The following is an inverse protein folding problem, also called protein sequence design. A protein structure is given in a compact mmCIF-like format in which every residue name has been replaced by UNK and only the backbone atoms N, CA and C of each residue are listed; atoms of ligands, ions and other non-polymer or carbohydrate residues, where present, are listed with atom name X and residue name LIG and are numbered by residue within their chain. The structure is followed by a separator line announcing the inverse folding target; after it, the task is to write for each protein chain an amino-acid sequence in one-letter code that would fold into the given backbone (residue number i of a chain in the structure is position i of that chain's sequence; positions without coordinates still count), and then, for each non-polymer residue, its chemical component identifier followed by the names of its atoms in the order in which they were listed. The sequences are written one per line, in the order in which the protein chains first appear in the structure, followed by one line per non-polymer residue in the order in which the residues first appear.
data_IF_041965715682
#
_entry.id   IF_041965715682
#
_cell.length_a   1.000
_cell.length_b   1.000
_cell.length_c   1.000
_cell.angle_alpha   90.00
_cell.angle_beta   90.00
_cell.angle_gamma   90.00
#
_symmetry.space_group_name_H-M   'P 1'
#
loop_
_entity.id
_entity.type
_entity.pdbx_description
1 polymer ?
#
# COMPACT_ATOMS: atom_id res chain seq x y z
N UNK A 1 -33.57 -58.66 -27.97
CA UNK A 1 -33.03 -59.36 -26.87
C UNK A 1 -31.42 -59.41 -27.18
N UNK A 2 -30.97 -58.74 -25.98
CA UNK A 2 -29.43 -58.69 -25.48
C UNK A 2 -29.51 -58.59 -24.26
N UNK A 3 -28.91 -58.68 -23.56
CA UNK A 3 -29.10 -59.06 -22.10
C UNK A 3 -27.94 -58.38 -21.14
N UNK A 4 -28.04 -57.23 -20.76
CA UNK A 4 -26.66 -56.75 -19.56
C UNK A 4 -26.15 -57.47 -18.90
N UNK A 5 -25.37 -58.15 -19.30
CA UNK A 5 -24.38 -58.61 -17.94
C UNK A 5 -23.81 -57.70 -17.23
N UNK A 6 -24.32 -57.79 -15.69
CA UNK A 6 -23.68 -57.09 -14.39
C UNK A 6 -22.16 -56.89 -14.51
N UNK A 7 -22.09 -55.69 -13.78
CA UNK A 7 -19.95 -56.03 -13.52
C UNK A 7 -20.13 -57.05 -12.31
N UNK A 8 -18.96 -57.61 -12.52
CA UNK A 8 -18.43 -58.89 -11.69
C UNK A 8 -17.94 -57.87 -10.52
N UNK A 9 -18.73 -58.60 -9.21
CA UNK A 9 -17.98 -58.24 -7.73
C UNK A 9 -16.75 -58.67 -7.85
N UNK A 10 -16.03 -58.16 -6.88
CA UNK A 10 -14.72 -58.04 -6.88
C UNK A 10 -14.34 -59.33 -5.32
N UNK A 11 -13.84 -60.18 -5.97
CA UNK A 11 -13.63 -61.85 -5.02
C UNK A 11 -13.19 -61.55 -3.94
N UNK A 12 -14.06 -62.07 -2.72
CA UNK A 12 -13.77 -61.35 -1.47
C UNK A 12 -12.09 -61.88 -0.89
N UNK A 13 -10.75 -61.53 -0.39
CA UNK A 13 -10.04 -62.49 -0.17
C UNK A 13 -10.18 -63.57 1.26
N UNK A 14 -9.22 -64.52 1.31
CA UNK A 14 -9.56 -65.51 1.89
C UNK A 14 -9.23 -65.40 3.19
N UNK A 15 -9.46 -65.97 3.87
CA UNK A 15 -9.62 -65.95 5.98
C UNK A 15 -8.15 -66.72 6.17
N UNK A 16 -7.43 -65.65 7.15
CA UNK A 16 -6.86 -65.63 8.69
C UNK A 16 -6.17 -64.21 8.32
N UNK A 17 -6.64 -63.29 9.19
CA UNK A 17 -6.32 -62.16 9.93
C UNK A 17 -6.87 -61.79 11.16
N UNK A 18 -6.39 -62.33 12.24
CA UNK A 18 -7.51 -61.94 13.62
C UNK A 18 -7.71 -60.50 13.49
N UNK A 19 -8.55 -60.30 13.42
CA UNK A 19 -9.08 -58.80 13.24
C UNK A 19 -9.28 -58.57 14.84
N UNK A 20 -8.42 -57.22 15.03
CA UNK A 20 -7.88 -56.72 16.11
C UNK A 20 -8.63 -55.47 16.82
N UNK A 21 -9.70 -55.27 16.07
CA UNK A 21 -11.43 -54.55 16.53
C UNK A 21 -12.06 -54.73 15.32
N UNK A 22 -13.55 -54.11 15.57
CA UNK A 22 -14.27 -54.53 15.09
C UNK A 22 -14.42 -52.91 14.20
N UNK A 23 -14.66 -52.71 12.72
CA UNK A 23 -14.57 -51.31 12.51
C UNK A 23 -15.56 -50.95 11.62
N UNK A 24 -16.69 -50.45 11.93
CA UNK A 24 -17.69 -49.70 10.65
C UNK A 24 -17.77 -48.58 10.00
N UNK A 25 -17.82 -48.51 8.82
CA UNK A 25 -18.26 -47.60 8.11
C UNK A 25 -19.00 -46.69 8.43
N UNK A 26 -19.77 -45.68 7.75
CA UNK A 26 -20.49 -44.87 7.92
C UNK A 26 -21.26 -44.99 6.67
N UNK A 27 -22.84 -45.14 6.85
CA UNK A 27 -23.31 -45.23 5.10
C UNK A 27 -23.16 -44.50 4.23
N UNK A 28 -22.59 -43.00 4.35
CA UNK A 28 -22.15 -41.81 3.13
C UNK A 28 -20.66 -42.56 2.96
N UNK A 29 -20.03 -43.46 3.41
CA UNK A 29 -18.53 -43.76 3.40
C UNK A 29 -17.86 -42.87 3.71
N UNK A 30 -18.06 -41.67 4.29
CA UNK A 30 -17.24 -40.60 4.68
C UNK A 30 -16.86 -40.66 6.35
N UNK A 31 -17.04 -41.21 7.07
CA UNK A 31 -16.31 -41.63 8.38
C UNK A 31 -16.00 -43.28 8.73
N UNK A 32 -15.31 -44.17 9.22
CA UNK A 32 -15.13 -45.46 9.69
C UNK A 32 -15.06 -45.21 11.31
N UNK A 33 -15.35 -45.76 12.06
CA UNK A 33 -15.53 -45.53 13.65
C UNK A 33 -15.45 -46.75 14.11
N UNK A 34 -14.90 -46.91 15.29
CA UNK A 34 -15.25 -48.49 16.36
C UNK A 34 -16.42 -48.28 16.79
N UNK A 35 -17.43 -48.95 17.09
CA UNK A 35 -18.48 -48.62 17.77
C UNK A 35 -18.26 -49.21 19.04
N UNK A 36 -19.11 -48.04 20.05
CA UNK A 36 -19.11 -48.06 21.19
C UNK A 36 -19.39 -49.35 21.83
N UNK A 37 -18.41 -49.46 23.15
CA UNK A 37 -18.54 -50.83 23.59
C UNK A 37 -17.92 -52.00 23.21
N UNK A 38 -17.12 -51.81 22.05
CA UNK A 38 -17.05 -53.10 21.16
C UNK A 38 -14.98 -53.58 21.48
N UNK A 39 -15.15 -54.44 22.25
CA UNK A 39 -13.83 -54.61 22.20
C UNK A 39 -12.60 -54.90 22.35
N UNK A 40 -11.73 -53.96 22.03
CA UNK A 40 -10.31 -53.57 21.70
C UNK A 40 -9.38 -54.76 21.48
N UNK A 41 -8.64 -55.49 20.81
CA UNK A 41 -7.76 -56.20 21.37
C UNK A 41 -6.18 -55.86 22.17
N UNK A 42 -5.72 -56.61 22.94
CA UNK A 42 -4.16 -56.00 23.53
C UNK A 42 -3.39 -56.49 22.54
N UNK A 43 -3.21 -56.79 21.30
CA UNK A 43 -2.07 -56.72 20.02
C UNK A 43 -2.22 -55.40 19.54
N UNK A 44 -3.31 -54.47 19.70
CA UNK A 44 -3.31 -52.95 19.25
C UNK A 44 -2.19 -52.15 20.19
N UNK A 45 -1.85 -52.85 21.12
CA UNK A 45 -0.96 -52.15 21.89
C UNK A 45 0.52 -52.08 21.36
N UNK A 46 0.64 -52.86 20.69
CA UNK A 46 2.00 -53.23 20.50
C UNK A 46 2.35 -52.85 18.89
N UNK A 47 1.61 -52.04 18.13
CA UNK A 47 1.41 -51.62 16.66
C UNK A 47 2.31 -50.29 16.89
N UNK A 48 2.92 -50.29 16.12
CA UNK A 48 3.00 -48.40 15.39
C UNK A 48 2.56 -48.19 14.36
N UNK A 49 2.76 -46.99 14.54
CA UNK A 49 1.43 -45.91 13.43
C UNK A 49 1.71 -46.60 12.09
N UNK A 50 2.89 -47.22 11.52
CA UNK A 50 2.93 -47.76 10.36
C UNK A 50 1.63 -48.72 10.01
N UNK A 51 2.23 -49.76 11.12
CA UNK A 51 1.62 -51.25 11.19
C UNK A 51 -0.08 -51.10 11.21
N UNK A 52 -0.31 -50.11 12.13
CA UNK A 52 -1.86 -49.66 11.73
C UNK A 52 -2.44 -49.20 10.49
N UNK A 53 -1.89 -48.06 9.71
CA UNK A 53 -1.75 -47.64 8.60
C UNK A 53 -1.98 -49.00 7.85
N UNK A 54 -1.07 -49.91 7.71
CA UNK A 54 -0.62 -51.30 6.95
C UNK A 54 -2.23 -52.06 6.75
N UNK A 55 -2.72 -52.25 8.50
CA UNK A 55 -3.33 -52.82 8.96
C UNK A 55 -4.92 -52.45 8.00
N UNK A 56 -5.20 -50.79 8.03
CA UNK A 56 -6.64 -50.63 7.77
C UNK A 56 -6.21 -50.51 6.07
N UNK A 57 -5.34 -50.33 5.64
CA UNK A 57 -5.14 -50.44 4.16
C UNK A 57 -5.58 -51.57 3.96
N UNK A 58 -5.03 -52.62 4.37
CA UNK A 58 -5.52 -54.24 4.29
C UNK A 58 -6.84 -54.63 4.18
N UNK A 59 -7.63 -53.48 5.15
CA UNK A 59 -9.20 -53.58 5.12
C UNK A 59 -9.69 -53.05 4.11
N UNK A 60 -8.98 -52.12 3.19
CA UNK A 60 -10.00 -51.23 2.12
C UNK A 60 -10.10 -49.91 2.23
N UNK A 61 -8.93 -49.39 3.65
CA UNK A 61 -9.46 -48.03 3.59
C UNK A 61 -8.17 -47.17 2.73
N UNK A 62 -8.28 -46.48 1.94
CA UNK A 62 -7.16 -45.58 1.70
C UNK A 62 -6.39 -43.86 2.51
N UNK A 63 -7.27 -43.88 3.81
CA UNK A 63 -7.12 -42.70 4.66
C UNK A 63 -6.20 -43.36 5.10
N UNK A 64 -5.56 -42.56 6.19
CA UNK A 64 -4.61 -42.96 7.35
C UNK A 64 -5.24 -41.92 8.40
N UNK A 65 -5.48 -42.77 9.59
CA UNK A 65 -5.59 -42.01 10.70
C UNK A 65 -4.31 -40.74 11.20
N UNK A 66 -5.28 -40.09 11.42
CA UNK A 66 -4.29 -39.17 12.41
C UNK A 66 -3.39 -39.46 13.83
N UNK A 67 -1.97 -38.83 13.82
CA UNK A 67 -1.38 -39.42 15.06
C UNK A 67 -2.06 -39.57 16.19
N UNK A 68 -2.75 -37.90 16.42
CA UNK A 68 -3.80 -38.27 17.78
C UNK A 68 -4.78 -39.25 18.13
N UNK A 69 -5.46 -39.70 16.75
CA UNK A 69 -6.17 -40.86 16.81
C UNK A 69 -5.42 -42.44 17.10
N UNK A 70 -4.32 -42.32 16.13
CA UNK A 70 -3.65 -43.62 16.87
C UNK A 70 -3.28 -43.59 18.36
N UNK A 71 -2.52 -42.78 18.80
CA UNK A 71 -2.50 -42.04 20.16
C UNK A 71 -3.59 -42.34 21.29
N UNK A 72 -4.93 -42.14 21.24
CA UNK A 72 -5.73 -42.69 21.63
C UNK A 72 -5.99 -44.17 21.51
N UNK A 73 -6.12 -44.46 20.37
CA UNK A 73 -6.28 -46.42 20.29
C UNK A 73 -5.19 -46.66 20.86
N UNK A 74 -4.18 -46.76 21.17
CA UNK A 74 -3.19 -47.56 21.99
C UNK A 74 -3.32 -47.21 23.05
N UNK A 75 -3.26 -46.19 23.47
CA UNK A 75 -4.18 -45.71 24.98
C UNK A 75 -5.25 -46.69 25.10
N UNK A 76 -6.49 -46.55 24.86
CA UNK A 76 -7.91 -47.58 25.13
C UNK A 76 -7.09 -49.06 25.12
N UNK A 77 -6.43 -49.59 23.99
CA UNK A 77 -5.73 -51.06 24.05
C UNK A 77 -5.16 -50.85 25.45
N UNK A 78 -4.55 -50.65 25.82
CA UNK A 78 -3.77 -50.64 26.82
C UNK A 78 -4.75 -50.47 28.50
N UNK A 79 -5.19 -50.32 27.90
CA UNK A 79 -6.46 -49.55 29.31
C UNK A 79 -7.18 -51.44 29.99
N UNK A 80 -7.51 -51.49 31.27
CA UNK A 80 -8.19 -52.26 31.57
C UNK A 80 -9.60 -52.57 31.20
N UNK A 81 -10.34 -51.46 30.45
CA UNK A 81 -11.61 -51.25 30.21
C UNK A 81 -11.57 -51.81 28.70
N UNK A 82 -10.42 -51.54 27.85
CA UNK A 82 -10.05 -51.65 26.31
C UNK A 82 -11.46 -51.75 25.22
N UNK A 83 -12.36 -50.89 25.69
CA UNK A 83 -13.21 -50.50 24.66
C UNK A 83 -13.44 -48.93 24.75
N UNK A 84 -14.09 -47.89 23.89
CA UNK A 84 -14.34 -46.67 23.98
C UNK A 84 -15.96 -46.92 24.28
N UNK A 85 -16.34 -45.96 25.41
CA UNK A 85 -17.58 -46.22 25.44
C UNK A 85 -19.00 -45.16 24.91
N UNK A 86 -17.96 -44.71 23.73
CA UNK A 86 -19.27 -44.30 22.24
C UNK A 86 -18.55 -44.46 21.23
N UNK A 87 -19.14 -44.15 20.13
CA UNK A 87 -18.47 -44.44 18.95
C UNK A 87 -17.25 -43.78 18.53
N UNK A 88 -15.91 -44.59 18.42
CA UNK A 88 -14.31 -43.69 18.65
C UNK A 88 -14.15 -43.33 16.74
N UNK A 89 -14.22 -42.18 15.95
CA UNK A 89 -14.22 -42.43 14.75
C UNK A 89 -12.26 -42.02 14.54
N UNK A 90 -12.38 -43.20 13.85
CA UNK A 90 -10.44 -43.74 13.15
C UNK A 90 -10.57 -42.86 11.79
N UNK A 91 -11.06 -42.68 11.09
CA UNK A 91 -11.12 -42.29 9.79
C UNK A 91 -12.13 -41.47 9.31
N UNK A 92 -11.64 -40.21 8.82
CA UNK A 92 -12.10 -39.35 8.27
C UNK A 92 -11.99 -39.26 7.05
N UNK A 93 -13.28 -39.09 5.75
CA UNK A 93 -13.37 -38.46 4.34
C UNK A 93 -12.32 -37.11 4.45
N UNK A 94 -12.18 -36.72 3.32
CA UNK A 94 -11.84 -35.65 2.75
C UNK A 94 -13.50 -34.85 2.65
N UNK A 95 -13.52 -33.97 3.00
CA UNK A 95 -14.82 -33.24 2.65
C UNK A 95 -14.41 -32.21 1.05
N UNK A 96 -15.91 -31.78 0.45
CA UNK A 96 -16.02 -30.92 -0.53
C UNK A 96 -15.06 -29.94 -0.36
N UNK A 97 -14.00 -29.24 -1.02
CA UNK A 97 -13.19 -27.86 -0.82
C UNK A 97 -13.80 -27.27 -2.28
N UNK A 98 -14.84 -26.23 -1.58
CA UNK A 98 -14.97 -24.81 -3.32
C UNK A 98 -13.65 -24.69 -3.57
N UNK A 99 -13.46 -23.80 -4.67
CA UNK A 99 -12.52 -23.58 -5.35
C UNK A 99 -13.08 -21.85 -4.48
N UNK A 100 -11.18 -21.39 -4.09
CA UNK A 100 -11.33 -19.67 -3.59
C UNK A 100 -10.98 -19.40 -4.85
N UNK A 101 -10.84 -17.63 -5.20
CA UNK A 101 -10.56 -16.72 -5.92
C UNK A 101 -9.08 -16.36 -5.52
N UNK A 102 -8.14 -15.89 -6.38
CA UNK A 102 -6.65 -15.38 -5.55
C UNK A 102 -6.83 -14.15 -4.80
N UNK A 103 -6.73 -13.65 -4.18
CA UNK A 103 -6.45 -12.54 -2.98
C UNK A 103 -5.19 -11.77 -3.17
N UNK A 104 -4.93 -10.73 -2.55
CA UNK A 104 -4.22 -9.79 -1.85
C UNK A 104 -4.51 -9.62 -0.30
N UNK A 105 -4.17 -9.74 0.79
CA UNK A 105 -3.70 -9.79 2.34
C UNK A 105 -2.79 -7.90 1.98
N UNK A 106 -3.32 -7.10 1.95
CA UNK A 106 -2.52 -5.80 2.27
C UNK A 106 -2.56 -5.71 3.79
N UNK A 107 -1.12 -5.26 3.88
CA UNK A 107 -0.19 -5.23 5.36
C UNK A 107 0.10 -3.82 5.75
N UNK A 108 -0.14 -2.83 5.18
CA UNK A 108 0.49 -1.21 5.32
C UNK A 108 -1.33 -1.33 6.46
N UNK A 109 -0.74 -0.41 7.47
CA UNK A 109 -1.79 -0.03 8.32
C UNK A 109 -2.70 0.79 7.99
N UNK A 110 -4.03 0.97 8.49
CA UNK A 110 -4.61 2.11 8.06
C UNK A 110 -4.49 3.43 8.17
N UNK A 111 -3.79 3.86 8.49
CA UNK A 111 -3.11 4.69 8.50
C UNK A 111 -2.69 5.23 7.99
N UNK A 112 -1.98 4.17 6.50
CA UNK A 112 -1.10 4.52 5.43
C UNK A 112 -1.81 3.50 3.95
N UNK A 113 -2.06 4.46 2.79
CA UNK A 113 -2.83 3.90 1.95
C UNK A 113 -2.10 2.25 1.55
N UNK A 114 -2.85 1.46 1.33
CA UNK A 114 -2.98 0.19 1.17
C UNK A 114 -1.76 -0.06 -0.12
N UNK A 115 -1.85 0.45 -0.96
CA UNK A 115 -1.11 0.71 -1.86
C UNK A 115 0.19 0.98 -2.15
N UNK A 116 0.79 1.82 -1.24
CA UNK A 116 2.02 2.57 -1.16
C UNK A 116 3.43 1.82 -1.01
N UNK A 117 3.83 1.33 -1.76
CA UNK A 117 5.42 0.13 -1.36
C UNK A 117 6.18 1.11 -0.50
N UNK A 118 6.90 0.70 0.24
CA UNK A 118 8.28 1.25 0.87
C UNK A 118 9.15 -0.07 0.80
N UNK A 119 10.40 0.70 0.57
CA UNK A 119 11.68 -0.01 0.23
C UNK A 119 12.00 -1.26 1.37
N UNK A 120 12.15 -2.43 0.91
CA UNK A 120 12.21 -3.46 1.91
C UNK A 120 11.21 -4.10 2.78
N UNK A 121 10.01 -3.25 2.87
CA UNK A 121 8.69 -3.53 3.67
C UNK A 121 7.89 -4.32 2.52
N UNK A 122 7.32 -5.59 3.18
CA UNK A 122 6.43 -6.27 2.82
C UNK A 122 4.70 -5.53 2.92
N UNK A 123 4.31 -5.16 1.84
CA UNK A 123 3.07 -4.96 1.62
C UNK A 123 1.81 -5.36 1.44
N UNK A 124 2.08 -6.48 1.37
CA UNK A 124 0.85 -7.26 0.77
C UNK A 124 0.86 -9.01 0.80
N UNK A 125 0.30 -9.67 0.97
CA UNK A 125 0.35 -10.95 0.96
C UNK A 125 -0.71 -11.52 -0.06
N UNK A 126 0.14 -12.65 -1.26
CA UNK A 126 -0.93 -12.84 -2.54
C UNK A 126 -1.46 -14.13 -1.77
N UNK A 127 -2.57 -14.91 -1.40
CA UNK A 127 -2.95 -15.96 -1.87
C UNK A 127 -3.26 -16.80 -3.08
N UNK A 128 -2.73 -17.40 -3.79
CA UNK A 128 -3.17 -17.98 -4.88
C UNK A 128 -4.74 -18.75 -5.02
N UNK A 129 -5.32 -18.56 -6.28
CA UNK A 129 -6.04 -19.49 -6.61
C UNK A 129 -6.35 -20.80 -6.36
N UNK A 130 -6.95 -21.64 -5.44
CA UNK A 130 -7.35 -22.88 -5.26
C UNK A 130 -8.15 -23.56 -5.94
N UNK A 131 -8.10 -24.75 -6.64
CA UNK A 131 -8.88 -25.43 -7.02
C UNK A 131 -10.07 -25.95 -6.35
N UNK A 132 -11.25 -26.30 -6.83
CA UNK A 132 -11.91 -27.64 -6.48
C UNK A 132 -11.60 -28.66 -6.05
N UNK A 133 -11.90 -29.35 -4.54
CA UNK A 133 -11.23 -30.42 -4.40
C UNK A 133 -12.43 -31.17 -4.00
N UNK A 134 -13.04 -32.16 -4.75
CA UNK A 134 -13.96 -33.16 -4.65
C UNK A 134 -13.96 -33.94 -3.46
N UNK A 135 -15.12 -34.41 -2.70
CA UNK A 135 -14.97 -34.82 -1.78
C UNK A 135 -14.37 -36.73 -1.87
N UNK A 136 -13.53 -36.94 -1.00
CA UNK A 136 -13.16 -38.37 -1.07
C UNK A 136 -13.59 -39.27 0.01
N UNK A 137 -14.52 -40.09 0.38
CA UNK A 137 -14.79 -41.11 1.28
C UNK A 137 -13.75 -41.75 1.74
N UNK A 138 -13.62 -42.09 2.66
CA UNK A 138 -12.21 -43.31 3.28
C UNK A 138 -11.68 -44.20 2.42
N UNK A 139 -12.52 -44.68 1.68
CA UNK A 139 -11.84 -45.91 0.60
C UNK A 139 -11.63 -45.16 -0.64
N UNK A 140 -11.25 -43.80 -0.47
CA UNK A 140 -10.81 -42.79 -1.79
C UNK A 140 -11.69 -42.86 -2.98
N UNK A 141 -12.76 -43.24 -2.89
CA UNK A 141 -13.67 -42.82 -4.24
C UNK A 141 -14.09 -41.42 -4.04
N UNK A 142 -13.96 -40.76 -4.99
CA UNK A 142 -14.80 -39.07 -5.32
C UNK A 142 -15.84 -38.97 -5.53
N UNK A 143 -16.67 -38.56 -4.80
CA UNK A 143 -18.19 -38.54 -5.07
C UNK A 143 -18.16 -37.05 -6.23
N UNK A 144 -18.85 -37.76 -6.57
CA UNK A 144 -19.98 -36.87 -7.46
C UNK A 144 -20.40 -35.29 -7.37
N UNK A 145 -19.42 -34.45 -7.95
CA UNK A 145 -19.80 -33.29 -7.51
C UNK A 145 -21.42 -32.76 -7.64
N UNK A 146 -22.06 -32.76 -6.36
CA UNK A 146 -23.63 -32.30 -6.20
C UNK A 146 -23.34 -30.40 -6.10
N UNK A 147 -22.68 -30.25 -7.45
CA UNK A 147 -22.86 -29.02 -7.47
C UNK A 147 -24.36 -28.55 -7.79
N UNK A 148 -24.91 -27.52 -6.96
CA UNK A 148 -26.31 -26.81 -6.86
C UNK A 148 -26.42 -26.27 -8.56
N UNK A 149 -27.02 -26.95 -9.18
CA UNK A 149 -27.33 -26.63 -10.59
C UNK A 149 -27.38 -25.12 -10.65
N UNK A 150 -26.30 -24.24 -11.37
CA UNK A 150 -26.28 -22.88 -11.40
C UNK A 150 -25.48 -22.30 -10.87
N UNK A 151 -24.26 -23.06 -9.77
CA UNK A 151 -23.24 -22.54 -9.41
C UNK A 151 -21.90 -22.34 -10.53
N UNK A 152 -22.29 -20.92 -11.04
CA UNK A 152 -21.09 -20.16 -12.20
C UNK A 152 -19.73 -20.29 -12.25
N UNK A 153 -19.15 -20.71 -13.07
CA UNK A 153 -18.22 -20.96 -13.22
C UNK A 153 -17.24 -19.91 -12.52
N UNK A 154 -16.66 -19.47 -11.51
CA UNK A 154 -15.65 -18.50 -11.31
C UNK A 154 -14.37 -18.59 -11.90
N UNK A 155 -14.02 -17.56 -12.61
CA UNK A 155 -12.54 -17.59 -13.25
C UNK A 155 -12.07 -17.54 -12.54
N UNK A 156 -10.82 -18.52 -12.24
CA UNK A 156 -9.64 -18.56 -11.48
C UNK A 156 -8.88 -17.86 -12.07
N UNK A 157 -8.62 -16.57 -11.24
CA UNK A 157 -8.04 -15.62 -11.68
C UNK A 157 -6.76 -15.68 -10.71
N UNK A 158 -5.68 -16.31 -11.46
CA UNK A 158 -4.22 -16.46 -10.85
C UNK A 158 -3.59 -14.80 -10.60
N UNK A 159 -3.32 -14.35 -9.12
CA UNK A 159 -3.07 -13.19 -9.31
C UNK A 159 -0.95 -12.94 -9.40
N UNK A 160 -0.49 -12.36 -10.32
CA UNK A 160 0.82 -12.95 -10.60
C UNK A 160 1.42 -11.43 -10.44
N UNK A 161 2.60 -11.71 -9.66
CA UNK A 161 3.68 -10.41 -9.75
C UNK A 161 4.43 -10.04 -10.89
N UNK A 162 3.83 -9.09 -12.12
CA UNK A 162 4.70 -8.88 -13.31
C UNK A 162 6.15 -7.95 -13.73
N UNK A 163 6.39 -7.09 -12.01
CA UNK A 163 7.23 -6.20 -11.99
C UNK A 163 9.03 -7.05 -11.62
N UNK A 164 9.69 -6.73 -12.12
CA UNK A 164 11.09 -7.14 -12.09
C UNK A 164 11.01 -6.58 -10.45
N UNK A 165 10.88 -5.56 -10.02
CA UNK A 165 11.02 -4.90 -8.52
C UNK A 165 10.29 -5.78 -7.49
N UNK A 166 9.70 -6.13 -8.00
CA UNK A 166 9.35 -7.20 -7.02
C UNK A 166 9.34 -8.47 -6.60
N UNK A 167 9.52 -9.12 -5.37
CA UNK A 167 9.66 -10.28 -4.96
C UNK A 167 9.09 -10.59 -4.12
N UNK A 168 8.43 -12.00 -4.47
CA UNK A 168 7.87 -12.80 -3.34
C UNK A 168 8.33 -13.65 -2.59
N UNK A 169 8.21 -13.85 -1.33
CA UNK A 169 8.94 -14.87 -0.52
C UNK A 169 7.93 -16.38 -0.53
N UNK A 170 8.70 -17.22 0.26
CA UNK A 170 8.08 -18.39 0.00
C UNK A 170 6.48 -18.35 1.22
N UNK A 171 6.16 -17.33 1.46
CA UNK A 171 5.05 -17.28 2.43
C UNK A 171 3.93 -16.05 1.58
N UNK A 172 4.32 -16.03 1.00
CA UNK A 172 3.59 -15.45 -0.41
C UNK A 172 3.27 -13.53 -0.35
N UNK A 173 4.48 -13.02 0.76
CA UNK A 173 4.70 -11.69 1.07
C UNK A 173 5.47 -10.80 0.23
N UNK A 174 4.70 -10.02 -0.81
CA UNK A 174 5.28 -8.90 -1.98
C UNK A 174 5.65 -8.00 -1.17
N UNK A 175 7.43 -7.75 -1.15
CA UNK A 175 8.22 -6.54 -1.43
C UNK A 175 8.87 -6.11 -2.64
N UNK A 176 9.29 -4.83 -2.17
CA UNK A 176 10.03 -3.97 -3.28
C UNK A 176 11.32 -3.32 -2.92
N UNK A 177 12.53 -3.71 -3.40
CA UNK A 177 14.03 -2.77 -3.32
C UNK A 177 13.47 -1.02 -2.89
N UNK A 178 12.80 -0.53 -3.97
CA UNK A 178 12.32 0.56 -4.22
C UNK A 178 10.76 1.18 -3.74
N UNK A 179 10.76 2.88 -3.58
CA UNK A 179 9.23 2.78 -3.10
C UNK A 179 8.73 3.27 -4.34
N UNK A 180 7.05 3.15 -3.83
CA UNK A 180 6.44 3.87 -4.96
C UNK A 180 5.10 3.15 -4.97
N UNK A 181 4.45 2.89 -5.87
CA UNK A 181 2.79 2.54 -6.02
C UNK A 181 2.66 1.13 -6.83
N UNK A 182 1.62 -0.20 -5.89
CA UNK A 182 1.55 -1.35 -6.54
C UNK A 182 -0.07 -0.89 -7.26
N UNK A 183 0.24 -1.40 -8.72
CA UNK A 183 -1.45 -1.11 -9.30
C UNK A 183 -1.71 -2.35 -9.59
N UNK A 184 -3.08 -2.57 -9.07
CA UNK A 184 -3.39 -4.26 -9.98
C UNK A 184 -4.43 -3.80 -11.02
N UNK A 185 -3.56 -4.70 -12.21
CA UNK A 185 -4.34 -4.64 -13.25
C UNK A 185 -5.83 -5.19 -13.20
N UNK A 186 -6.80 -4.79 -14.48
CA UNK A 186 -8.07 -5.91 -14.86
C UNK A 186 -7.80 -7.14 -15.14
N UNK A 187 -6.75 -7.77 -14.92
CA UNK A 187 -6.57 -8.97 -15.50
C UNK A 187 -5.87 -10.08 -14.14
N UNK A 188 -5.81 -8.99 -13.01
CA UNK A 188 -5.06 -9.65 -12.01
C UNK A 188 -3.68 -9.55 -11.81
N UNK A 189 -2.96 -9.20 -12.60
CA UNK A 189 -1.63 -8.73 -12.43
C UNK A 189 -1.00 -7.34 -11.25
N UNK A 190 -0.23 -7.49 -10.62
CA UNK A 190 0.41 -6.37 -9.89
C UNK A 190 1.41 -5.82 -10.49
N UNK A 191 1.31 -4.86 -10.81
CA UNK A 191 2.36 -3.32 -11.54
C UNK A 191 2.95 -2.38 -10.52
N UNK A 192 4.02 -2.18 -11.08
CA UNK A 192 4.73 -1.46 -9.93
C UNK A 192 4.75 0.33 -10.52
N UNK A 193 4.84 1.47 -9.99
CA UNK A 193 4.99 2.42 -10.86
C UNK A 193 5.85 3.31 -8.91
N UNK A 194 6.93 3.85 -10.18
CA UNK A 194 8.36 4.54 -9.10
C UNK A 194 7.80 5.77 -8.58
N UNK A 195 6.47 6.02 -8.50
CA UNK A 195 5.90 7.39 -7.82
C UNK A 195 4.04 7.18 -7.29
N UNK A 196 3.75 7.71 -6.41
CA UNK A 196 2.91 6.95 -5.48
C UNK A 196 1.77 8.42 -6.34
N UNK A 197 0.25 8.04 -6.80
CA UNK A 197 -0.75 8.97 -7.42
C UNK A 197 -1.72 9.02 -5.91
N UNK A 198 -1.73 10.43 -5.33
CA UNK A 198 -3.03 10.91 -4.43
C UNK A 198 -4.28 10.85 -5.76
N UNK A 199 -4.98 10.46 -5.17
CA UNK A 199 -6.67 10.97 -5.95
C UNK A 199 -7.80 11.61 -5.10
N UNK A 200 -7.51 11.11 -3.74
CA UNK A 200 -8.29 11.68 -3.04
C UNK A 200 -7.66 11.91 -1.61
N UNK A 201 -7.53 13.32 -1.36
CA UNK A 201 -6.96 13.34 0.39
C UNK A 201 -8.06 13.18 1.63
N UNK A 202 -7.61 12.37 2.63
CA UNK A 202 -8.15 12.08 3.64
C UNK A 202 -7.57 12.30 4.66
N UNK A 203 -7.73 13.43 5.17
CA UNK A 203 -6.62 14.27 6.67
C UNK A 203 -7.52 13.59 8.03
N UNK A 204 -8.29 12.62 7.67
CA UNK A 204 -8.71 11.88 8.86
C UNK A 204 -7.71 10.55 8.86
N UNK A 205 -7.93 9.98 7.34
CA UNK A 205 -7.10 8.68 7.54
C UNK A 205 -5.35 8.50 7.40
N UNK A 206 -5.38 9.82 6.53
CA UNK A 206 -3.77 9.80 5.88
C UNK A 206 -3.16 11.12 6.35
N UNK A 207 -3.24 11.56 7.59
CA UNK A 207 -2.44 12.56 7.95
C UNK A 207 -1.28 12.66 7.97
N UNK A 208 -0.40 11.78 8.50
CA UNK A 208 0.59 11.45 8.34
C UNK A 208 1.40 10.63 7.98
N UNK A 209 1.65 10.53 6.32
CA UNK A 209 2.20 9.88 5.25
C UNK A 209 3.60 10.39 5.16
N UNK A 210 5.03 9.39 4.77
CA UNK A 210 6.19 9.07 4.29
C UNK A 210 6.11 8.69 3.00
N UNK A 211 6.37 9.22 1.98
CA UNK A 211 6.51 8.47 0.91
C UNK A 211 7.93 8.54 0.17
N UNK A 212 8.25 7.42 -0.11
CA UNK A 212 9.36 7.12 -0.20
C UNK A 212 10.39 7.18 -1.33
N UNK A 213 8.94 8.01 -2.48
CA UNK A 213 9.43 7.86 -3.80
C UNK A 213 8.27 9.52 -4.70
N UNK A 214 8.55 9.83 -5.36
CA UNK A 214 7.83 10.73 -6.18
C UNK A 214 6.06 11.07 -5.83
N UNK A 215 5.70 11.94 -5.99
CA UNK A 215 4.27 11.66 -5.52
C UNK A 215 3.98 12.60 -7.13
N UNK A 216 2.24 12.31 -7.01
CA UNK A 216 1.67 13.01 -7.78
C UNK A 216 0.33 13.45 -7.47
N UNK A 217 -0.18 14.17 -7.14
CA UNK A 217 -1.32 15.04 -6.62
C UNK A 217 -2.44 15.49 -7.42
N UNK A 218 -3.25 14.70 -8.22
CA UNK A 218 -4.40 14.70 -8.83
C UNK A 218 -5.76 15.34 -8.54
N UNK A 219 -5.55 15.46 -7.22
CA UNK A 219 -7.19 16.34 -6.61
C UNK A 219 -6.85 17.52 -6.01
N UNK A 220 -7.74 18.32 -5.40
CA UNK A 220 -7.25 19.77 -4.04
C UNK A 220 -6.41 19.01 -3.20
N UNK A 221 -5.20 19.82 -2.37
CA UNK A 221 -4.45 18.93 -1.62
C UNK A 221 -4.72 20.25 -0.43
N UNK A 222 -5.53 19.55 0.42
CA UNK A 222 -6.06 20.45 1.51
C UNK A 222 -5.79 19.96 2.84
N UNK A 223 -6.31 20.66 3.99
CA UNK A 223 -5.57 20.16 5.31
C UNK A 223 -4.60 20.57 5.97
N UNK A 224 -4.46 20.10 7.62
CA UNK A 224 -3.10 20.32 7.88
C UNK A 224 -2.63 18.92 7.80
N UNK A 225 -1.62 18.48 7.00
CA UNK A 225 -1.11 17.83 6.68
C UNK A 225 0.58 17.51 7.36
N UNK A 226 0.99 15.85 7.64
CA UNK A 226 2.40 15.60 7.85
C UNK A 226 2.86 15.23 6.82
N UNK A 227 3.34 15.45 5.59
CA UNK A 227 4.09 14.57 4.29
C UNK A 227 5.29 14.52 4.54
N UNK A 228 6.12 14.01 4.33
CA UNK A 228 7.80 13.58 4.32
C UNK A 228 7.59 13.18 2.37
N UNK A 229 8.37 13.73 1.52
CA UNK A 229 8.36 13.17 0.19
C UNK A 229 9.75 13.26 -0.08
N UNK A 230 10.40 12.21 -0.15
CA UNK A 230 11.86 11.56 -0.76
C UNK A 230 11.80 12.03 -2.37
N UNK A 231 11.22 12.52 -2.75
CA UNK A 231 11.15 12.48 -4.44
C UNK A 231 10.81 13.98 -4.24
N UNK A 232 10.20 13.92 -5.97
CA UNK A 232 9.55 15.33 -6.55
C UNK A 232 8.33 15.45 -6.03
N UNK A 233 7.14 16.48 -5.45
CA UNK A 233 5.89 16.68 -5.60
C UNK A 233 5.21 16.93 -6.80
N UNK A 234 4.32 16.94 -7.54
CA UNK A 234 3.58 17.64 -8.66
C UNK A 234 2.30 17.51 -8.18
N UNK A 235 1.99 19.03 -7.53
CA UNK A 235 0.21 18.86 -7.60
C UNK A 235 -0.68 19.56 -8.84
N UNK A 236 -1.40 18.66 -8.95
CA UNK A 236 -1.92 19.37 -10.49
C UNK A 236 -3.38 20.11 -9.99
N UNK A 237 -4.08 20.36 -9.05
CA UNK A 237 -5.36 20.90 -8.89
C UNK A 237 -4.66 22.15 -7.63
N UNK A 238 -5.58 22.85 -6.75
CA UNK A 238 -5.49 23.79 -5.79
C UNK A 238 -5.00 23.23 -4.84
N UNK A 239 -3.68 23.91 -4.51
CA UNK A 239 -3.06 23.65 -2.83
C UNK A 239 -3.46 24.38 -2.12
N UNK A 240 -3.90 24.25 -0.85
CA UNK A 240 -4.41 24.92 0.69
C UNK A 240 -3.66 24.02 1.30
N UNK A 241 -2.96 22.89 1.81
CA UNK A 241 -2.76 21.76 2.47
C UNK A 241 -1.33 22.85 3.11
N UNK A 242 -0.83 22.84 4.48
CA UNK A 242 -0.14 23.16 5.18
C UNK A 242 0.94 21.64 5.80
N UNK A 243 1.86 22.15 6.01
CA UNK A 243 2.82 20.85 6.65
C UNK A 243 3.43 19.67 5.90
N UNK A 244 3.83 20.51 4.34
CA UNK A 244 4.38 19.23 3.65
C UNK A 244 5.69 19.27 3.79
N UNK A 245 6.94 18.49 3.51
CA UNK A 245 8.40 18.43 3.26
C UNK A 245 8.66 17.93 2.53
N UNK A 246 9.44 18.32 1.29
CA UNK A 246 9.98 17.36 -0.01
C UNK A 246 11.30 17.65 -0.39
N UNK A 247 12.35 16.57 -0.74
CA UNK A 247 13.30 16.67 -0.77
C UNK A 247 13.97 16.91 -2.44
N UNK A 248 12.79 16.38 -3.22
CA UNK A 248 12.63 16.93 -4.51
C UNK A 248 12.31 18.25 -4.57
N UNK A 249 12.21 18.52 -6.13
CA UNK A 249 11.80 19.78 -6.63
C UNK A 249 10.09 19.66 -5.82
N UNK A 250 9.34 20.68 -6.10
CA UNK A 250 7.91 20.70 -6.14
C UNK A 250 7.47 21.43 -7.30
N UNK A 251 6.25 21.22 -8.00
CA UNK A 251 5.55 21.38 -9.19
C UNK A 251 4.03 21.50 -9.18
N UNK A 252 3.60 23.12 -8.62
CA UNK A 252 2.46 23.43 -8.69
C UNK A 252 1.61 23.81 -9.71
N UNK A 253 1.02 22.88 -10.62
CA UNK A 253 0.57 23.76 -11.52
C UNK A 253 -0.70 24.26 -12.13
N UNK A 254 -1.11 24.69 -10.80
CA UNK A 254 -2.62 25.66 -10.21
C UNK A 254 -2.16 26.36 -9.17
N UNK A 255 -2.94 27.39 -8.67
CA UNK A 255 -2.43 27.91 -7.50
C UNK A 255 -2.47 27.08 -5.69
N UNK A 256 -1.70 28.07 -5.33
CA UNK A 256 -1.29 27.66 -3.85
C UNK A 256 -1.96 28.93 -2.75
N UNK A 257 -2.41 28.56 -1.73
CA UNK A 257 -3.15 29.50 -0.87
C UNK A 257 -3.29 28.44 0.29
N UNK A 258 -2.31 29.18 1.19
CA UNK A 258 -1.98 28.47 2.68
C UNK A 258 -2.39 29.44 3.98
N UNK A 259 -2.74 30.31 3.79
CA UNK A 259 -3.21 30.95 4.77
C UNK A 259 -2.28 31.20 5.90
N UNK A 260 -1.05 31.14 5.97
CA UNK A 260 -0.20 30.65 6.68
C UNK A 260 1.09 31.36 7.00
N UNK A 261 1.10 32.60 5.58
CA UNK A 261 2.61 33.44 5.31
C UNK A 261 2.96 34.18 6.30
N UNK A 262 2.78 33.85 7.85
CA UNK A 262 3.72 34.54 9.07
C UNK A 262 4.35 33.40 9.76
N UNK A 263 3.54 32.14 9.62
CA UNK A 263 4.08 31.02 10.75
C UNK A 263 5.11 29.97 9.90
N UNK A 264 6.16 30.36 10.44
CA UNK A 264 7.23 29.79 9.92
C UNK A 264 7.27 28.08 10.46
N UNK A 265 7.00 28.13 11.39
CA UNK A 265 6.44 26.51 11.84
C UNK A 265 5.95 25.97 11.20
N UNK A 266 4.87 26.53 10.45
CA UNK A 266 4.18 25.78 9.18
C UNK A 266 4.48 26.13 7.93
N UNK A 267 5.64 26.36 7.44
CA UNK A 267 6.45 26.66 6.40
C UNK A 267 6.32 25.82 5.81
N UNK A 268 5.96 25.46 4.58
CA UNK A 268 6.11 24.38 3.29
C UNK A 268 7.89 24.41 3.19
N UNK A 269 8.65 23.65 3.65
CA UNK A 269 10.21 23.26 3.21
C UNK A 269 10.51 22.54 2.30
N UNK A 270 10.90 22.38 1.20
CA UNK A 270 11.41 22.23 -0.38
C UNK A 270 12.87 22.44 -0.46
N UNK A 271 13.69 21.31 -0.18
CA UNK A 271 15.05 21.01 -0.65
C UNK A 271 15.66 21.06 -2.54
N UNK A 272 14.49 21.21 -3.22
CA UNK A 272 14.74 21.19 -4.65
C UNK A 272 14.22 22.43 -5.17
N UNK A 273 13.84 22.78 -6.13
CA UNK A 273 13.22 23.99 -6.90
C UNK A 273 11.77 23.92 -6.51
N UNK A 274 11.03 25.03 -6.75
CA UNK A 274 9.85 25.32 -6.51
C UNK A 274 9.23 25.98 -7.83
N UNK A 275 8.22 25.35 -8.61
CA UNK A 275 7.66 25.99 -9.61
C UNK A 275 6.32 26.43 -9.57
N UNK A 276 5.63 27.39 -9.36
CA UNK A 276 4.13 27.62 -9.09
C UNK A 276 3.19 28.40 -10.55
N UNK A 277 2.16 28.38 -10.30
CA UNK A 277 1.55 29.39 -11.06
C UNK A 277 1.73 30.56 -10.39
N UNK A 278 1.14 30.22 -8.97
CA UNK A 278 0.84 31.90 -8.25
C UNK A 278 1.04 31.05 -7.45
N UNK A 279 1.62 32.07 -6.12
CA UNK A 279 1.69 31.93 -5.00
C UNK A 279 0.77 32.88 -4.23
N UNK A 280 0.03 32.39 -2.88
CA UNK A 280 -1.05 33.62 -1.97
C UNK A 280 -1.15 33.44 -0.91
N UNK A 281 -0.21 34.07 0.15
CA UNK A 281 -0.64 34.46 2.07
C UNK A 281 -0.22 32.86 2.36
N UNK A 282 1.08 32.26 1.71
CA UNK A 282 1.46 31.27 2.17
C UNK A 282 3.23 31.38 2.36
N UNK A 283 3.64 30.46 3.24
CA UNK A 283 5.10 30.55 3.45
C UNK A 283 5.81 29.53 3.18
N UNK A 284 7.07 29.85 2.43
CA UNK A 284 7.63 28.81 2.21
C UNK A 284 9.18 28.75 2.35
N UNK A 285 9.53 27.37 2.40
CA UNK A 285 11.70 27.76 2.14
C UNK A 285 12.18 26.86 1.74
N UNK A 286 12.38 27.53 0.54
CA UNK A 286 13.31 27.26 -0.60
C UNK A 286 15.03 26.97 -0.77
N UNK A 287 15.39 25.44 -0.57
CA UNK A 287 16.86 25.53 -0.48
C UNK A 287 17.30 25.91 -2.39
N UNK A 288 16.74 25.36 -3.15
CA UNK A 288 16.54 25.51 -4.70
C UNK A 288 16.12 27.18 -5.13
N UNK A 289 15.63 26.95 -6.48
CA UNK A 289 15.53 28.15 -7.31
C UNK A 289 13.78 28.25 -6.89
N UNK A 290 12.94 29.04 -7.31
CA UNK A 290 11.95 29.45 -7.26
C UNK A 290 11.68 29.96 -8.32
N UNK A 291 10.58 29.60 -8.95
CA UNK A 291 9.92 29.93 -10.29
C UNK A 291 8.22 30.02 -10.67
N UNK A 292 7.86 31.06 -10.62
CA UNK A 292 6.50 32.00 -10.55
C UNK A 292 5.74 32.32 -11.26
N UNK A 293 4.96 31.65 -12.23
CA UNK A 293 4.67 32.44 -13.71
C UNK A 293 4.01 33.58 -13.41
N UNK A 294 2.88 34.08 -12.47
CA UNK A 294 2.10 35.14 -12.60
C UNK A 294 2.17 35.96 -11.66
N UNK A 295 2.03 35.29 -10.46
CA UNK A 295 2.19 36.60 -9.09
C UNK A 295 2.66 35.34 -7.80
N UNK A 296 3.21 36.38 -6.99
CA UNK A 296 3.33 36.51 -5.59
C UNK A 296 2.86 37.43 -4.61
N UNK A 297 1.77 36.97 -4.05
CA UNK A 297 0.94 37.85 -3.02
C UNK A 297 0.63 37.66 -1.83
N UNK A 298 1.10 38.86 -1.16
CA UNK A 298 0.92 38.62 0.37
C UNK A 298 1.84 37.31 1.37
N UNK A 299 3.10 36.91 0.86
CA UNK A 299 3.15 35.67 0.84
C UNK A 299 4.88 36.24 1.88
N UNK A 300 5.60 35.09 2.20
CA UNK A 300 6.88 35.07 2.91
C UNK A 300 7.54 33.82 2.44
N UNK A 301 8.29 34.07 1.34
CA UNK A 301 9.31 33.10 0.92
C UNK A 301 11.08 33.36 1.26
N UNK A 302 11.78 32.45 1.41
CA UNK A 302 12.80 31.73 1.90
C UNK A 302 13.23 31.11 0.47
N UNK A 303 14.69 31.30 -0.05
CA UNK A 303 15.04 30.85 -0.79
C UNK A 303 17.10 31.00 -0.67
N UNK A 304 17.42 29.96 -0.90
CA UNK A 304 18.96 29.94 -0.95
C UNK A 304 19.13 30.08 -2.65
N UNK A 305 18.43 30.46 -3.47
CA UNK A 305 18.96 30.17 -4.91
C UNK A 305 17.91 31.81 -5.99
N UNK A 306 17.89 31.07 -7.14
CA UNK A 306 17.28 32.68 -7.78
C UNK A 306 15.73 32.80 -7.55
N UNK A 307 14.89 33.32 -7.50
CA UNK A 307 13.63 34.15 -8.00
C UNK A 307 13.22 34.58 -8.93
N UNK A 308 12.44 33.92 -10.16
CA UNK A 308 11.61 34.07 -11.03
C UNK A 308 10.43 34.59 -11.33
N UNK A 309 9.91 35.61 -11.85
CA UNK A 309 8.15 35.88 -11.63
C UNK A 309 8.51 36.83 -12.77
N UNK A 310 8.53 36.14 -13.98
CA UNK A 310 8.33 36.86 -15.28
C UNK A 310 7.65 36.84 -16.29
N UNK A 311 6.32 36.04 -15.77
CA UNK A 311 5.29 36.00 -16.85
C UNK A 311 4.10 37.08 -17.02
N UNK A 312 3.08 37.36 -17.20
CA UNK A 312 2.24 38.25 -17.39
C UNK A 312 0.87 37.42 -16.28
N UNK A 313 1.01 38.76 -15.33
CA UNK A 313 1.92 39.60 -15.04
C UNK A 313 2.83 40.06 -14.27
N UNK A 314 3.20 38.90 -13.90
CA UNK A 314 4.95 38.88 -13.29
C UNK A 314 4.81 39.66 -12.09
N UNK A 315 3.87 39.75 -11.09
CA UNK A 315 3.65 40.52 -9.68
C UNK A 315 3.73 40.10 -8.90
N UNK A 316 4.78 41.19 -8.22
CA UNK A 316 5.25 40.47 -6.78
C UNK A 316 5.07 41.84 -5.32
N UNK A 317 3.61 41.12 -4.83
CA UNK A 317 2.68 42.25 -3.72
C UNK A 317 2.62 41.73 -2.33
N UNK A 318 2.56 42.80 -1.51
CA UNK A 318 2.82 42.47 -0.50
C UNK A 318 3.25 41.77 0.39
N UNK A 319 4.63 41.21 0.12
CA UNK A 319 5.09 39.51 0.31
C UNK A 319 6.68 40.34 1.05
N UNK A 320 7.10 39.40 1.80
CA UNK A 320 8.47 39.07 2.26
C UNK A 320 9.10 38.11 1.87
N UNK A 321 10.23 38.84 0.86
CA UNK A 321 11.41 37.80 -0.01
C UNK A 321 12.78 37.78 0.90
N UNK A 322 12.83 36.73 0.97
CA UNK A 322 14.52 36.64 2.12
C UNK A 322 15.07 35.83 1.16
N UNK A 323 16.12 36.45 0.23
CA UNK A 323 17.45 35.98 -0.58
C UNK A 323 18.58 35.71 0.17
N UNK A 324 18.77 34.51 0.54
CA UNK A 324 19.87 33.81 0.75
C UNK A 324 21.24 34.50 0.53
N UNK A 325 20.84 33.58 -0.75
CA UNK A 325 21.58 33.72 -2.40
C UNK A 325 20.99 34.00 -3.44
N UNK A 326 21.51 33.78 -4.61
CA UNK A 326 21.05 34.42 -5.78
C UNK A 326 20.59 35.92 -5.94
N UNK A 327 19.54 35.49 -6.84
CA UNK A 327 19.31 37.15 -7.69
C UNK A 327 17.04 36.45 -7.67
N UNK A 328 17.05 37.91 -7.79
CA UNK A 328 15.30 38.43 -8.19
C UNK A 328 15.39 38.73 -9.57
N UNK A 329 14.71 38.20 -10.90
CA UNK A 329 14.25 38.37 -11.60
C UNK A 329 12.41 38.74 -11.62
N UNK A 330 12.24 39.69 -11.84
CA UNK A 330 10.63 40.01 -11.54
C UNK A 330 10.25 41.00 -12.43
N UNK A 331 9.04 41.23 -13.20
CA UNK A 331 8.12 41.78 -13.56
C UNK A 331 8.19 43.41 -13.04
N UNK A 332 7.25 43.40 -11.90
CA UNK A 332 6.80 44.17 -10.66
C UNK A 332 7.04 43.23 -9.51
N UNK A 333 7.44 44.92 -8.58
CA UNK A 333 7.59 44.60 -7.08
C UNK A 333 6.91 45.88 -6.54
N UNK A 334 5.84 45.22 -5.68
CA UNK A 334 5.63 46.43 -4.72
C UNK A 334 3.96 46.62 -5.38
N UNK A 335 3.32 47.64 -4.72
CA UNK A 335 1.92 48.09 -4.95
C UNK A 335 1.63 49.42 -3.93
N UNK A 336 0.87 50.83 -4.25
CA UNK A 336 0.74 51.75 -4.02
C UNK A 336 -0.39 51.81 -3.09
N UNK A 337 -0.89 50.79 -3.41
CA UNK A 337 -2.48 50.21 -2.41
C UNK A 337 -2.18 49.42 -1.14
N UNK A 338 -1.82 48.46 -1.84
CA UNK A 338 -1.24 47.10 -0.85
C UNK A 338 -0.02 47.28 0.59
N UNK A 339 -0.12 46.41 0.97
CA UNK A 339 0.84 46.46 2.21
C UNK A 339 2.92 46.22 1.27
N UNK A 340 3.38 47.12 1.99
CA UNK A 340 5.08 47.04 1.89
C UNK A 340 5.13 45.77 1.40
N UNK A 341 6.10 45.90 0.16
CA UNK A 341 6.96 44.44 -0.28
C UNK A 341 8.05 44.88 0.22
N UNK A 342 9.02 43.64 0.69
CA UNK A 342 10.02 43.67 2.19
C UNK A 342 11.02 42.26 0.35
N UNK A 343 12.34 43.10 0.31
CA UNK A 343 13.22 42.37 -0.44
C UNK A 343 14.63 42.24 0.56
N UNK A 344 14.90 41.06 1.06
CA UNK A 344 16.04 41.10 1.96
C UNK A 344 16.72 40.21 1.58
N UNK A 345 17.75 40.91 1.02
CA UNK A 345 18.91 40.04 0.36
C UNK A 345 20.42 39.96 1.71
N UNK A 346 21.04 38.84 1.20
CA UNK A 346 21.98 38.52 2.47
C UNK A 346 23.27 39.59 2.21
N UNK A 347 23.77 39.45 0.91
CA UNK A 347 24.66 39.93 0.22
C UNK A 347 24.59 41.13 -0.49
N UNK A 348 25.50 42.62 -0.87
CA UNK A 348 24.88 43.70 -1.87
C UNK A 348 25.38 43.23 -3.51
N UNK A 349 25.80 42.44 -3.64
CA UNK A 349 26.04 41.58 -4.83
C UNK A 349 24.96 41.27 -5.59
N UNK A 350 24.24 39.87 -4.65
CA UNK A 350 23.27 39.80 -4.82
C UNK A 350 22.27 40.91 -5.25
N UNK A 351 21.96 41.78 -4.48
CA UNK A 351 20.94 43.13 -4.73
C UNK A 351 21.16 44.10 -6.12
N UNK A 352 22.31 44.20 -6.44
CA UNK A 352 23.26 44.24 -7.91
C UNK A 352 22.87 44.11 -8.78
N UNK A 353 22.77 42.20 -8.87
CA UNK A 353 22.40 41.60 -9.96
C UNK A 353 21.20 41.12 -9.93
N UNK A 354 20.52 41.95 -8.98
CA UNK A 354 19.00 40.97 -9.29
C UNK A 354 18.34 42.21 -10.48
N UNK A 355 17.77 41.90 -11.09
CA UNK A 355 16.97 42.42 -12.73
C UNK A 355 15.57 42.20 -12.19
N UNK A 356 14.90 44.06 -11.97
CA UNK A 356 13.76 44.44 -11.90
C UNK A 356 13.05 45.06 -12.55
N UNK A 357 11.83 45.04 -13.66
CA UNK A 357 11.54 45.92 -14.82
C UNK A 357 10.99 47.08 -14.04
N UNK A 358 9.68 47.17 -12.89
CA UNK A 358 9.00 47.61 -12.33
C UNK A 358 9.11 47.78 -10.84
N UNK A 359 9.97 48.85 -10.25
CA UNK A 359 9.69 48.80 -8.73
C UNK A 359 8.27 49.99 -8.24
N UNK A 360 7.59 49.75 -7.58
CA UNK A 360 6.28 50.64 -7.45
C UNK A 360 6.64 50.99 -5.56
N UNK A 361 5.82 52.21 -5.92
CA UNK A 361 5.90 52.77 -4.26
C UNK A 361 5.55 51.76 -3.81
N UNK A 362 5.88 51.34 -1.91
CA UNK A 362 5.74 50.53 -1.14
C UNK A 362 6.68 48.96 -1.20
N UNK A 363 7.95 49.16 -2.16
CA UNK A 363 9.02 48.55 -2.11
C UNK A 363 9.81 49.11 -1.03
N UNK A 364 10.40 47.59 0.02
CA UNK A 364 11.65 48.26 0.59
C UNK A 364 12.60 46.96 0.81
N UNK A 365 13.48 47.57 -0.20
CA UNK A 365 14.93 46.41 -0.06
C UNK A 365 16.11 46.85 0.62
N UNK A 366 16.47 45.28 1.57
CA UNK A 366 17.20 45.39 2.69
C UNK A 366 18.18 44.51 2.55
N UNK A 367 19.63 44.84 2.87
CA UNK A 367 21.04 43.97 2.79
C UNK A 367 21.31 43.98 4.49
N UNK A 368 20.96 42.61 5.04
CA UNK A 368 21.23 41.92 6.13
C UNK A 368 22.66 42.20 7.23
N UNK A 369 23.00 43.27 6.14
CA UNK A 369 24.50 43.51 7.17
C UNK A 369 24.84 44.92 7.05
N UNK A 370 24.22 45.69 6.43
CA UNK A 370 24.14 46.82 6.30
C UNK A 370 22.85 47.59 5.98
N UNK A 371 22.24 48.67 6.88
CA UNK A 371 21.46 49.70 6.36
C UNK A 371 21.73 50.56 5.35
N UNK A 372 20.95 50.13 4.52
CA UNK A 372 20.94 50.90 3.18
C UNK A 372 19.84 51.39 2.43
N UNK A 373 19.85 52.69 2.68
CA UNK A 373 19.54 53.72 1.72
C UNK A 373 18.96 53.56 0.42
N UNK A 374 17.43 54.27 0.33
CA UNK A 374 16.96 54.23 -0.92
C UNK A 374 16.67 55.37 -1.71
N UNK A 375 17.96 55.28 -2.97
CA UNK A 375 17.87 55.99 -3.59
C UNK A 375 16.26 56.10 -4.40
N UNK A 376 15.90 57.28 -4.05
CA UNK A 376 14.59 57.87 -4.98
C UNK A 376 15.11 58.66 -6.23
N UNK A 377 15.63 58.40 -7.19
CA UNK A 377 15.66 58.39 -8.66
C UNK A 377 14.12 59.47 -8.87
N UNK A 378 14.58 60.86 -8.41
CA UNK A 378 13.41 61.69 -9.09
C UNK A 378 14.00 62.14 -10.51
N UNK A 379 13.00 62.35 -11.41
CA UNK A 379 13.40 62.49 -12.36
C UNK A 379 13.76 64.41 -12.19
N UNK A 380 15.30 64.47 -12.88
CA UNK A 380 15.42 65.69 -12.90
C UNK A 380 15.46 66.73 -14.23
N UNK A 381 14.33 67.80 -14.44
CA UNK A 381 14.53 68.18 -13.44
C UNK A 381 13.37 68.43 -13.21
N UNK A 382 12.36 69.45 -12.06
CA UNK A 382 10.94 69.78 -11.21
C UNK A 382 10.28 69.76 -12.58
N UNK A 383 9.11 70.25 -12.46
CA UNK A 383 8.28 70.35 -12.97
C UNK A 383 7.99 72.02 -13.09
N UNK A 384 8.29 72.77 -13.55
CA UNK A 384 7.91 74.20 -13.58
C UNK A 384 6.58 74.51 -13.28
N UNK A 385 5.92 75.64 -12.78
CA UNK A 385 5.51 75.90 -11.54
C UNK A 385 3.80 76.07 -12.58
#
# INVERSE_FOLDING_TARGET
MNSTSAPKSPTAPSPSSKKLFQIVASPDGMEAYIPGKTQIEQDVAKLNYDQLCAYLLKLGYAIKPTQKVFDELVKCANSNIRHFETNFIILKGTPYTPAKPATIKWLNPPTIPKDLVRPGIPFGIIKQATDTALAKTIYGQELPNLNPVGAEKVEEKKIITTHNDFTVDKNGEIKSAKGGQAVIQSDGKIDFLDFYTVKDVRPDQYHKVDFPCNVIVKCELQGNLNWNVEGDLTVEQFWTAAGIHVKGNVIAKSGIQLNNASDENKAIRIQGNLEAVFIQSSCFIVEGNIKVEKAILASRLVTNGNLECIGDPGKITGSELIMNKGTIHAKNIGSEKEKPTYVKYLSEESAKNSKVEALSEGTRIQIRKSNIIIKFTQPWPPPTS
#
